data_IF_250097734363
#
_entry.id   IF_250097734363
#
_cell.length_a   1.000
_cell.length_b   1.000
_cell.length_c   1.000
_cell.angle_alpha   90.00
_cell.angle_beta   90.00
_cell.angle_gamma   90.00
#
_symmetry.space_group_name_H-M   'P 1'
#
loop_
_entity.id
_entity.type
_entity.pdbx_description
1 polymer ?
#
# COMPACT_ATOMS: atom_id res chain seq x y z
N UNK A 1 -6.12 11.49 23.66
CA UNK A 1 -6.69 10.25 23.33
C UNK A 1 -6.16 9.24 22.36
N UNK A 2 -5.16 9.09 22.02
CA UNK A 2 -3.95 8.57 21.12
C UNK A 2 -4.89 7.14 20.74
N UNK A 3 -4.74 6.35 22.31
CA UNK A 3 -4.95 4.89 22.35
C UNK A 3 -6.28 4.41 22.09
N UNK A 4 -7.40 5.61 21.94
CA UNK A 4 -8.65 5.23 21.92
C UNK A 4 -9.21 5.40 20.53
N UNK A 5 -8.19 6.66 19.52
CA UNK A 5 -8.11 6.63 18.52
C UNK A 5 -7.47 5.75 17.29
N UNK A 6 -6.45 4.94 17.74
CA UNK A 6 -5.49 3.63 17.42
C UNK A 6 -6.72 2.56 16.84
N UNK A 7 -7.70 2.44 18.43
CA UNK A 7 -8.70 1.28 18.33
C UNK A 7 -9.89 1.27 17.46
N UNK A 8 -10.80 3.21 17.74
CA UNK A 8 -11.39 3.60 16.91
C UNK A 8 -11.59 4.16 15.83
N UNK A 9 -10.43 4.25 15.23
CA UNK A 9 -9.79 4.64 14.10
C UNK A 9 -10.77 4.62 12.63
N UNK A 10 -11.06 5.57 12.34
CA UNK A 10 -11.35 5.83 10.90
C UNK A 10 -10.07 5.90 9.75
N UNK A 11 -9.20 5.64 10.04
CA UNK A 11 -8.39 6.11 9.13
C UNK A 11 -7.92 5.11 8.55
N UNK A 12 -8.28 4.79 7.05
CA UNK A 12 -7.99 4.10 5.89
C UNK A 12 -6.52 3.83 5.48
N UNK A 13 -5.91 2.38 5.03
CA UNK A 13 -4.50 1.93 4.64
C UNK A 13 -4.78 1.18 2.83
N UNK A 14 -4.05 1.89 2.91
CA UNK A 14 -4.04 1.40 0.94
C UNK A 14 -2.84 1.09 0.63
N UNK A 15 -2.88 -0.31 0.01
CA UNK A 15 -1.91 -0.42 -1.66
C UNK A 15 -2.31 -0.30 -2.45
N UNK A 16 -1.47 0.62 -3.18
CA UNK A 16 -1.57 0.65 -4.50
C UNK A 16 -0.73 -0.13 -5.31
N UNK A 17 -0.59 -1.24 -6.12
CA UNK A 17 0.41 -1.79 -7.43
C UNK A 17 0.76 -1.05 -7.96
N UNK A 18 1.76 -0.60 -8.64
CA UNK A 18 2.51 -0.28 -9.88
C UNK A 18 1.85 1.78 -9.41
N UNK A 19 2.10 2.15 -8.40
CA UNK A 19 2.05 3.39 -8.30
C UNK A 19 2.91 4.44 -8.91
N UNK A 20 3.79 3.72 -9.61
CA UNK A 20 4.82 4.90 -9.65
C UNK A 20 4.58 5.64 -10.85
N UNK A 21 3.58 5.16 -11.48
CA UNK A 21 3.07 6.73 -13.04
C UNK A 21 1.49 6.08 -13.55
N UNK A 22 1.37 6.83 -14.62
CA UNK A 22 0.06 6.64 -15.04
C UNK A 22 -0.89 6.83 -13.78
N UNK A 23 -2.11 5.75 -14.17
CA UNK A 23 -3.17 5.50 -13.33
C UNK A 23 -3.10 5.11 -11.92
N UNK A 24 -2.12 4.70 -11.83
CA UNK A 24 -1.55 3.94 -9.98
C UNK A 24 -0.91 4.99 -9.67
N UNK A 25 -0.21 6.38 -10.01
CA UNK A 25 0.16 7.60 -9.69
C UNK A 25 -0.98 8.48 -9.34
N UNK A 26 -1.96 8.84 -10.37
CA UNK A 26 -3.29 9.28 -10.05
C UNK A 26 -4.23 8.72 -8.87
N UNK A 27 -4.22 7.39 -8.90
CA UNK A 27 -4.75 6.96 -7.96
C UNK A 27 -4.62 7.19 -6.06
N UNK A 28 -3.41 7.14 -6.18
CA UNK A 28 -2.34 7.39 -4.92
C UNK A 28 -2.23 8.69 -4.63
N UNK A 29 -2.94 10.01 -5.34
CA UNK A 29 -2.72 11.36 -5.41
C UNK A 29 -4.29 11.40 -4.70
N UNK A 30 -5.40 11.16 -5.47
CA UNK A 30 -6.78 10.92 -5.02
C UNK A 30 -7.33 10.23 -3.56
N UNK A 31 -6.54 8.80 -3.64
CA UNK A 31 -6.88 8.45 -2.21
C UNK A 31 -6.29 9.61 -1.06
N UNK A 32 -5.72 9.74 -1.20
CA UNK A 32 -4.42 10.46 -0.43
C UNK A 32 -5.03 12.26 0.05
N UNK A 33 -5.76 12.82 -1.05
CA UNK A 33 -6.85 13.62 -1.14
C UNK A 33 -8.06 13.44 0.02
N UNK A 34 -8.48 12.23 -0.10
CA UNK A 34 -9.65 12.11 0.85
C UNK A 34 -8.91 11.68 2.28
N UNK A 35 -7.79 11.70 2.83
CA UNK A 35 -7.44 11.37 4.02
C UNK A 35 -6.91 10.19 3.69
N UNK A 36 -6.97 9.04 3.15
CA UNK A 36 -6.80 7.37 2.79
C UNK A 36 -4.60 7.83 2.85
N UNK A 37 -4.41 6.60 3.86
CA UNK A 37 -3.02 6.34 3.83
C UNK A 37 -2.25 5.56 3.28
N UNK A 38 -1.63 6.06 2.04
CA UNK A 38 -1.28 5.04 0.54
C UNK A 38 0.09 4.25 0.91
N UNK A 39 0.07 3.22 0.76
CA UNK A 39 1.49 2.58 0.30
C UNK A 39 1.76 2.48 -1.20
N UNK A 40 2.55 3.46 -1.82
CA UNK A 40 2.96 3.30 -3.35
C UNK A 40 3.80 2.07 -3.11
N UNK A 41 3.31 1.00 -4.59
CA UNK A 41 4.15 0.09 -4.57
C UNK A 41 4.66 0.36 -5.62
N UNK A 42 5.83 -0.26 -6.21
CA UNK A 42 6.52 -0.45 -8.11
C UNK A 42 7.57 -1.92 -7.91
N UNK A 43 7.82 -2.22 -8.68
CA UNK A 43 8.93 -3.37 -8.66
C UNK A 43 9.96 -2.88 -8.86
N UNK A 44 10.38 -1.17 -9.28
CA UNK A 44 11.46 -0.35 -9.12
C UNK A 44 11.36 0.37 -7.83
N UNK A 45 12.36 0.22 -7.19
CA UNK A 45 12.77 1.06 -6.23
C UNK A 45 13.04 2.33 -6.27
N UNK A 46 13.65 2.35 -7.02
CA UNK A 46 14.59 3.85 -7.43
C UNK A 46 13.09 4.81 -8.26
N UNK A 47 11.73 4.32 -8.96
CA UNK A 47 11.21 4.61 -9.84
C UNK A 47 10.23 5.35 -8.53
N UNK A 48 10.17 3.99 -7.45
CA UNK A 48 9.00 4.04 -6.62
C UNK A 48 8.78 5.03 -5.79
N UNK A 49 10.20 5.77 -5.41
CA UNK A 49 10.85 6.30 -4.45
C UNK A 49 10.25 8.10 -5.15
N UNK A 50 10.95 8.07 -6.05
CA UNK A 50 11.17 9.35 -7.07
C UNK A 50 9.53 9.57 -6.80
N UNK A 51 8.58 8.61 -7.66
CA UNK A 51 6.97 8.54 -7.33
C UNK A 51 6.69 9.29 -6.18
N UNK A 52 7.07 8.99 -5.07
CA UNK A 52 6.36 9.79 -3.92
C UNK A 52 6.83 10.91 -3.83
N UNK A 53 8.28 11.04 -3.70
CA UNK A 53 9.11 12.60 -3.59
C UNK A 53 7.72 13.10 -4.83
N UNK A 54 7.43 12.86 -5.80
CA UNK A 54 6.57 13.97 -6.66
C UNK A 54 5.69 13.77 -6.01
N UNK A 55 4.66 12.76 -5.38
CA UNK A 55 3.51 13.60 -5.03
C UNK A 55 3.67 14.24 -3.77
N UNK A 56 4.70 14.31 -3.22
CA UNK A 56 4.76 14.93 -1.99
C UNK A 56 5.08 16.27 -2.40
N UNK A 57 6.01 16.71 -3.29
CA UNK A 57 5.98 17.84 -4.09
C UNK A 57 4.75 18.74 -4.96
N UNK A 58 3.91 17.96 -5.38
CA UNK A 58 2.38 18.32 -5.60
C UNK A 58 1.33 18.29 -4.67
N UNK A 59 1.51 17.77 -3.39
CA UNK A 59 0.52 17.22 -2.38
C UNK A 59 0.70 18.23 -1.17
N UNK A 60 1.74 18.99 -1.20
CA UNK A 60 2.73 19.06 0.14
C UNK A 60 2.91 18.30 0.74
N UNK A 61 3.83 18.67 1.83
CA UNK A 61 4.33 17.81 2.90
C UNK A 61 3.42 17.05 3.90
N UNK A 62 3.24 15.65 3.49
CA UNK A 62 2.15 15.01 4.39
C UNK A 62 2.89 13.37 4.78
N UNK A 63 2.43 12.96 5.38
CA UNK A 63 2.67 11.49 5.35
C UNK A 63 2.00 10.58 5.53
N UNK A 64 0.70 10.66 4.62
CA UNK A 64 -0.10 10.14 3.67
C UNK A 64 0.63 9.14 2.63
N UNK A 65 1.84 9.06 2.39
CA UNK A 65 2.45 8.43 0.85
C UNK A 65 3.73 7.52 1.58
N UNK A 66 3.35 6.74 1.60
CA UNK A 66 4.72 5.65 1.90
C UNK A 66 5.05 4.76 0.91
N UNK A 67 6.72 4.68 0.42
CA UNK A 67 6.78 3.39 -0.57
C UNK A 67 7.51 2.39 0.34
N UNK A 68 7.24 0.93 -0.57
CA UNK A 68 7.60 -0.12 -0.54
C UNK A 68 7.65 -1.27 -1.81
N UNK A 69 8.77 -1.54 -2.05
CA UNK A 69 8.43 -2.59 -3.13
C UNK A 69 7.78 -3.54 -3.25
N UNK A 70 7.37 -3.53 -4.35
CA UNK A 70 6.27 -5.15 -4.96
C UNK A 70 6.40 -5.64 -6.12
N UNK A 71 6.82 -6.66 -6.21
CA UNK A 71 7.21 -7.48 -7.43
C UNK A 71 5.78 -8.46 -7.35
N UNK A 72 4.61 -8.31 -8.22
CA UNK A 72 3.58 -8.99 -7.72
C UNK A 72 3.34 -10.92 -7.70
N UNK A 73 4.77 -10.95 -9.06
CA UNK A 73 4.48 -12.31 -9.64
C UNK A 73 5.37 -12.93 -8.70
N UNK A 74 6.33 -12.12 -7.46
CA UNK A 74 7.70 -12.73 -6.47
C UNK A 74 6.71 -13.06 -5.08
N UNK A 75 6.25 -14.04 -4.37
CA UNK A 75 5.56 -14.47 -3.37
C UNK A 75 6.71 -14.02 -2.48
N UNK A 76 7.70 -14.11 -2.05
CA UNK A 76 8.49 -13.32 -1.06
C UNK A 76 8.56 -12.08 -0.95
N UNK A 77 8.46 -10.98 -2.19
CA UNK A 77 8.05 -9.82 -2.37
C UNK A 77 6.91 -9.31 -1.85
N UNK A 78 5.58 -10.18 -2.01
CA UNK A 78 4.09 -10.04 -1.57
C UNK A 78 4.64 -10.48 0.30
N UNK A 79 4.87 -11.12 0.55
CA UNK A 79 5.20 -11.71 2.09
C UNK A 79 5.75 -10.49 2.33
N UNK A 80 7.03 -10.07 2.58
CA UNK A 80 7.12 -8.68 3.13
C UNK A 80 6.42 -7.16 2.53
N UNK A 81 5.81 -7.14 1.83
CA UNK A 81 5.03 -6.05 1.75
C UNK A 81 3.66 -5.95 2.66
N UNK A 82 3.56 -7.31 3.09
CA UNK A 82 2.18 -7.29 3.76
C UNK A 82 2.75 -7.91 5.18
N UNK A 83 4.07 -7.73 5.61
CA UNK A 83 4.64 -7.96 7.16
C UNK A 83 4.86 -5.91 7.17
N UNK A 84 5.24 -5.77 6.24
CA UNK A 84 5.56 -4.54 6.07
C UNK A 84 4.40 -3.55 6.72
N UNK A 85 3.07 -3.88 6.23
CA UNK A 85 1.56 -3.26 6.58
C UNK A 85 0.90 -3.66 7.78
N UNK A 86 1.18 -4.76 7.85
CA UNK A 86 0.72 -5.21 9.21
C UNK A 86 1.59 -4.77 10.51
N UNK A 87 2.56 -4.74 10.35
CA UNK A 87 3.84 -4.38 11.82
C UNK A 87 3.68 -2.78 11.41
N UNK A 88 3.35 -2.10 11.02
CA UNK A 88 2.98 -0.34 10.64
C UNK A 88 1.69 -0.13 10.74
N UNK A 89 0.74 -0.48 10.59
CA UNK A 89 -0.52 -0.09 10.09
C UNK A 89 -1.20 -1.11 11.11
N UNK A 90 -1.02 -2.08 11.33
CA UNK A 90 -2.09 -3.36 11.71
C UNK A 90 -3.34 -3.81 10.86
N UNK A 91 -3.78 -3.20 9.84
CA UNK A 91 -4.42 -3.65 8.90
C UNK A 91 -3.90 -2.66 7.35
N UNK A 92 -5.54 -3.57 6.25
CA UNK A 92 -5.35 -3.01 5.21
C UNK A 92 -6.97 -2.84 4.87
N UNK A 93 -7.03 -1.59 4.44
CA UNK A 93 -8.69 -1.22 4.21
C UNK A 93 -8.93 -1.84 2.46
N UNK A 94 -7.72 -1.33 1.76
CA UNK A 94 -8.08 -1.04 0.31
C UNK A 94 -6.49 -1.43 -0.38
N UNK A 95 -6.89 -2.57 -1.34
CA UNK A 95 -5.86 -2.93 -2.30
C UNK A 95 -6.26 -2.72 -3.41
N UNK A 96 -5.48 -2.03 -4.30
CA UNK A 96 -5.52 -1.32 -5.89
C UNK A 96 -4.73 -2.02 -6.27
N UNK A 97 -5.23 -3.31 -7.79
CA UNK A 97 -4.25 -3.44 -8.24
C UNK A 97 -4.26 -2.94 -9.70
N UNK A 98 -3.17 -2.23 -9.94
CA UNK A 98 -3.23 -1.42 -10.64
C UNK A 98 -2.05 -1.97 -11.97
N UNK A 99 -1.16 -2.57 -11.26
CA UNK A 99 -0.03 -3.43 -11.84
C UNK A 99 0.06 -4.86 -12.74
N UNK A 100 -1.28 -5.26 -13.51
CA UNK A 100 -1.83 -6.26 -14.03
C UNK A 100 -1.35 -6.21 -15.36
N UNK A 101 -0.39 -6.36 -15.61
CA UNK A 101 0.62 -6.85 -16.73
C UNK A 101 0.70 -7.87 -17.49
N UNK A 102 0.14 -8.25 -18.57
CA UNK A 102 0.02 -9.77 -18.85
C UNK A 102 -0.87 -10.57 -17.88
N UNK A 103 -1.92 -9.99 -17.38
CA UNK A 103 -2.96 -10.56 -16.48
C UNK A 103 -2.61 -10.95 -15.22
N UNK A 104 -1.68 -10.75 -14.51
CA UNK A 104 -1.31 -11.12 -13.46
C UNK A 104 -1.47 -9.94 -12.47
N UNK A 105 -2.63 -10.42 -11.45
CA UNK A 105 -3.23 -9.21 -10.53
C UNK A 105 -2.82 -10.15 -9.03
N UNK A 106 -2.79 -9.07 -8.26
CA UNK A 106 -2.31 -9.33 -6.70
C UNK A 106 -3.80 -9.93 -6.00
N UNK A 107 -3.30 -10.93 -5.88
CA UNK A 107 -4.91 -11.66 -5.28
C UNK A 107 -5.01 -11.21 -3.53
N UNK A 108 -5.92 -10.62 -3.28
CA UNK A 108 -6.72 -10.47 -1.97
C UNK A 108 -6.05 -11.21 -0.93
N UNK A 109 -6.78 -12.43 -1.32
CA UNK A 109 -7.25 -13.42 -0.42
C UNK A 109 -5.33 -14.11 -0.22
N UNK A 110 -4.77 -14.20 -1.27
CA UNK A 110 -2.84 -14.87 -1.04
C UNK A 110 -2.12 -13.75 -0.22
N UNK A 111 -2.82 -12.32 -0.61
CA UNK A 111 -2.15 -11.33 0.42
C UNK A 111 -2.53 -11.67 1.49
N UNK A 112 -3.86 -11.34 2.01
CA UNK A 112 -3.87 -12.04 3.29
C UNK A 112 -3.51 -13.03 3.93
N UNK A 113 -3.25 -13.65 3.26
CA UNK A 113 -2.47 -15.42 3.66
C UNK A 113 -0.88 -15.37 4.51
N UNK A 114 -0.41 -14.77 3.51
CA UNK A 114 0.82 -13.88 3.57
C UNK A 114 1.39 -13.10 4.87
N UNK A 115 0.03 -12.20 4.95
CA UNK A 115 0.00 -11.58 5.96
C UNK A 115 0.22 -12.46 7.20
N UNK A 116 -0.58 -13.24 7.68
CA UNK A 116 -0.68 -14.29 8.37
C UNK A 116 0.49 -14.92 8.89
N UNK A 117 0.96 -15.58 7.82
CA UNK A 117 2.29 -16.15 7.91
C UNK A 117 3.54 -15.55 8.38
N UNK A 118 3.17 -14.11 8.03
CA UNK A 118 4.35 -13.14 8.73
C UNK A 118 3.99 -12.95 10.09
N UNK A 119 2.98 -13.46 11.02
CA UNK A 119 2.16 -13.38 12.10
C UNK A 119 0.93 -12.28 11.87
N UNK A 120 0.96 -11.47 11.08
CA UNK A 120 -0.11 -10.98 11.16
C UNK A 120 -1.64 -11.38 11.43
N UNK A 121 -2.49 -10.27 12.53
CA UNK A 121 -3.65 -10.79 12.47
C UNK A 121 -5.08 -9.98 11.90
N UNK A 122 -4.61 -9.85 10.49
CA UNK A 122 -5.14 -8.94 10.03
C UNK A 122 -6.48 -10.11 9.22
N UNK A 123 -7.93 -9.42 9.17
CA UNK A 123 -8.97 -10.41 8.77
C UNK A 123 -8.98 -9.61 7.29
N UNK A 124 -9.06 -10.39 6.52
CA UNK A 124 -9.48 -9.91 5.03
C UNK A 124 -11.26 -9.52 4.39
N UNK A 125 -11.25 -8.82 4.18
CA UNK A 125 -13.07 -8.26 3.76
C UNK A 125 -12.78 -8.02 2.39
#
# INVERSE_FOLDING_TARGET
>A
MEQVSNFLSTTRYAIVTGGNKGIGFEICKQLASQGVRVVLTARDEKRGLEAVEKLLKESGPTDHFVFHQLDVVDPSSVASVADFVNTKFGKLDILINNAGVGGVILDADAFARAAELAGGGWVST
#
